data_IF_608509611236
#
_entry.id   IF_608509611236
#
_cell.length_a   1.000
_cell.length_b   1.000
_cell.length_c   1.000
_cell.angle_alpha   90.00
_cell.angle_beta   90.00
_cell.angle_gamma   90.00
#
_symmetry.space_group_name_H-M   'P 1'
#
loop_
_entity.id
_entity.type
_entity.pdbx_description
1 polymer ?
#
# COMPACT_ATOMS: atom_id res chain seq x y z
N UNK A 1 -34.67 -41.91 -2.98
CA UNK A 1 -34.41 -41.35 -4.37
C UNK A 1 -34.84 -41.44 -5.37
N UNK A 2 -34.80 -39.96 -5.74
CA UNK A 2 -35.67 -39.61 -7.04
C UNK A 2 -35.57 -40.36 -8.13
N UNK A 3 -36.41 -40.88 -9.12
CA UNK A 3 -36.55 -41.69 -10.41
C UNK A 3 -35.08 -41.10 -11.76
N UNK A 4 -35.14 -39.94 -11.54
CA UNK A 4 -34.02 -39.75 -12.08
C UNK A 4 -32.87 -39.53 -11.36
N UNK A 5 -32.26 -40.32 -10.26
CA UNK A 5 -31.18 -39.88 -10.22
C UNK A 5 -30.40 -41.63 -9.19
N UNK A 6 -30.99 -42.83 -9.92
CA UNK A 6 -30.62 -44.32 -9.49
C UNK A 6 -29.32 -44.27 -10.44
N UNK A 7 -29.11 -44.81 -9.86
CA UNK A 7 -27.60 -45.34 -10.40
C UNK A 7 -27.56 -46.73 -11.63
N UNK A 8 -26.89 -46.39 -12.62
CA UNK A 8 -26.56 -47.47 -13.59
C UNK A 8 -27.95 -47.47 -14.61
N UNK A 9 -28.40 -48.51 -15.74
CA UNK A 9 -28.97 -48.30 -16.80
C UNK A 9 -30.28 -48.01 -16.58
N UNK A 10 -30.74 -48.04 -15.21
CA UNK A 10 -32.07 -47.22 -14.90
C UNK A 10 -32.41 -46.02 -14.68
N UNK A 11 -31.36 -45.13 -14.93
CA UNK A 11 -31.14 -44.06 -14.29
C UNK A 11 -31.21 -42.76 -15.38
N UNK A 12 -31.96 -41.54 -15.86
CA UNK A 12 -31.99 -41.54 -16.50
C UNK A 12 -31.15 -39.64 -16.76
N UNK A 13 -30.52 -39.44 -15.41
CA UNK A 13 -29.54 -39.08 -15.43
C UNK A 13 -28.07 -38.85 -16.39
N UNK A 14 -27.59 -40.26 -16.57
CA UNK A 14 -26.42 -39.78 -17.38
C UNK A 14 -26.82 -39.93 -19.09
N UNK A 15 -28.25 -40.15 -19.33
CA UNK A 15 -29.06 -40.01 -20.66
C UNK A 15 -28.84 -38.69 -21.28
N UNK A 16 -29.64 -38.06 -20.35
CA UNK A 16 -29.75 -36.31 -20.37
C UNK A 16 -28.18 -35.81 -20.41
N UNK A 17 -27.70 -36.01 -19.67
CA UNK A 17 -25.72 -35.45 -19.77
C UNK A 17 -25.79 -35.82 -21.01
N UNK A 18 -25.52 -36.80 -21.85
CA UNK A 18 -25.22 -37.29 -23.07
C UNK A 18 -25.99 -36.32 -23.94
N UNK A 19 -26.97 -36.04 -24.03
CA UNK A 19 -27.75 -35.66 -24.95
C UNK A 19 -27.52 -33.80 -24.93
N UNK A 20 -27.11 -33.38 -23.65
CA UNK A 20 -26.89 -32.14 -23.19
C UNK A 20 -25.61 -31.69 -24.42
N UNK A 21 -24.34 -32.69 -24.28
CA UNK A 21 -23.30 -32.99 -24.60
C UNK A 21 -23.11 -33.20 -25.92
N UNK A 22 -24.30 -33.53 -26.38
CA UNK A 22 -24.26 -33.46 -27.70
C UNK A 22 -24.87 -32.39 -28.19
N UNK A 23 -25.96 -31.98 -28.00
CA UNK A 23 -26.06 -30.71 -28.33
C UNK A 23 -25.12 -29.46 -28.05
N UNK A 24 -24.31 -29.46 -27.59
CA UNK A 24 -23.25 -28.55 -27.08
C UNK A 24 -22.39 -28.81 -28.33
N UNK A 25 -21.97 -29.73 -28.37
CA UNK A 25 -20.75 -29.87 -29.21
C UNK A 25 -21.36 -30.09 -30.61
N UNK A 26 -22.43 -30.53 -31.17
CA UNK A 26 -22.79 -30.75 -32.09
C UNK A 26 -23.42 -29.71 -32.58
N UNK A 27 -25.06 -30.23 -32.11
CA UNK A 27 -26.31 -29.14 -32.49
C UNK A 27 -25.88 -27.40 -32.56
N UNK A 28 -24.47 -27.05 -32.05
CA UNK A 28 -24.69 -25.32 -32.07
C UNK A 28 -23.79 -25.13 -33.12
N UNK A 29 -23.38 -26.10 -33.56
CA UNK A 29 -21.89 -26.10 -34.34
C UNK A 29 -22.37 -26.41 -36.12
N UNK A 30 -23.25 -27.21 -36.35
CA UNK A 30 -23.95 -27.46 -37.54
C UNK A 30 -24.97 -27.07 -38.31
N UNK A 31 -25.56 -26.04 -38.10
CA UNK A 31 -26.42 -25.40 -38.12
C UNK A 31 -26.29 -23.88 -38.54
N UNK A 32 -26.22 -23.26 -39.78
CA UNK A 32 -26.30 -22.19 -40.20
C UNK A 32 -27.42 -21.13 -40.36
N UNK A 33 -28.79 -22.05 -40.21
CA UNK A 33 -30.24 -21.44 -40.13
C UNK A 33 -30.92 -20.94 -38.55
N UNK A 34 -30.87 -19.36 -38.49
CA UNK A 34 -30.99 -18.70 -37.27
C UNK A 34 -32.63 -19.24 -36.98
N UNK A 35 -33.36 -19.49 -37.38
CA UNK A 35 -34.38 -20.50 -36.78
C UNK A 35 -34.54 -21.84 -36.34
N UNK A 36 -33.73 -22.65 -36.90
CA UNK A 36 -33.24 -24.01 -36.29
C UNK A 36 -32.48 -23.73 -35.51
N UNK A 37 -31.97 -22.76 -35.43
CA UNK A 37 -30.79 -22.40 -34.10
C UNK A 37 -31.83 -22.05 -32.81
N UNK A 38 -32.76 -21.37 -33.48
CA UNK A 38 -33.52 -20.64 -32.04
C UNK A 38 -33.74 -21.96 -31.63
N UNK A 39 -34.45 -22.90 -31.86
CA UNK A 39 -35.52 -23.90 -31.35
C UNK A 39 -34.56 -24.97 -30.84
N UNK A 40 -33.57 -25.41 -31.86
CA UNK A 40 -32.30 -25.88 -30.88
C UNK A 40 -31.65 -25.79 -29.43
N UNK A 41 -31.52 -24.33 -29.13
CA UNK A 41 -31.25 -23.45 -27.93
C UNK A 41 -32.53 -23.73 -27.31
N UNK A 42 -33.56 -23.38 -27.52
CA UNK A 42 -34.76 -23.83 -26.70
C UNK A 42 -34.88 -25.04 -25.81
N UNK A 43 -34.56 -26.11 -27.14
CA UNK A 43 -34.85 -27.10 -26.94
C UNK A 43 -33.66 -27.75 -25.31
N UNK A 44 -32.51 -27.36 -25.79
CA UNK A 44 -31.37 -27.33 -24.87
C UNK A 44 -31.49 -26.53 -23.55
N UNK A 45 -32.03 -25.03 -23.62
CA UNK A 45 -32.19 -24.99 -22.35
C UNK A 45 -33.54 -25.47 -21.61
N UNK A 46 -34.42 -26.11 -21.88
CA UNK A 46 -35.36 -26.80 -21.70
C UNK A 46 -34.94 -28.27 -21.17
N UNK A 47 -34.13 -28.95 -21.76
CA UNK A 47 -33.80 -29.99 -21.09
C UNK A 47 -32.71 -29.76 -19.93
N UNK A 48 -31.61 -28.81 -20.02
CA UNK A 48 -31.03 -28.05 -18.88
C UNK A 48 -31.81 -27.87 -17.75
N UNK A 49 -32.92 -27.20 -17.68
CA UNK A 49 -33.41 -26.71 -16.95
C UNK A 49 -34.24 -27.75 -15.83
N UNK A 50 -34.95 -28.93 -16.67
CA UNK A 50 -35.32 -30.18 -16.51
C UNK A 50 -34.06 -31.15 -15.79
N UNK A 51 -32.99 -30.96 -16.45
CA UNK A 51 -31.57 -31.97 -15.93
C UNK A 51 -31.29 -31.07 -14.33
N UNK A 52 -31.15 -29.68 -14.21
CA UNK A 52 -30.94 -28.80 -13.04
C UNK A 52 -31.71 -28.83 -11.83
N UNK A 53 -33.48 -28.73 -12.19
CA UNK A 53 -34.04 -29.16 -11.07
C UNK A 53 -34.41 -30.67 -10.71
N UNK A 54 -33.87 -31.32 -11.25
CA UNK A 54 -33.75 -33.21 -10.92
C UNK A 54 -33.26 -32.92 -9.90
N UNK A 55 -31.16 -32.72 -10.37
CA UNK A 55 -30.37 -32.36 -9.07
C UNK A 55 -30.91 -31.39 -7.69
N UNK A 56 -31.39 -30.65 -8.14
CA UNK A 56 -31.98 -29.64 -6.58
C UNK A 56 -33.04 -30.52 -5.99
N UNK A 57 -34.16 -30.65 -6.38
CA UNK A 57 -34.74 -31.87 -5.75
C UNK A 57 -34.42 -33.46 -5.13
N UNK A 58 -33.27 -33.75 -5.55
CA UNK A 58 -32.10 -34.55 -4.97
C UNK A 58 -31.72 -34.04 -3.77
N UNK A 59 -30.81 -32.68 -3.64
CA UNK A 59 -30.46 -32.21 -2.89
C UNK A 59 -30.91 -31.80 -1.73
N UNK A 60 -32.24 -31.39 -1.69
CA UNK A 60 -33.56 -31.43 -0.92
C UNK A 60 -34.07 -32.29 -0.19
N UNK A 61 -33.66 -33.72 -0.99
CA UNK A 61 -34.14 -35.58 -0.45
C UNK A 61 -33.08 -35.75 0.88
N UNK A 62 -32.10 -35.43 0.43
CA UNK A 62 -30.71 -35.76 1.14
C UNK A 62 -30.29 -35.28 2.59
N UNK A 63 -29.78 -36.16 3.38
CA UNK A 63 -29.46 -35.89 4.20
C UNK A 63 -27.82 -35.58 4.40
N UNK A 64 -27.26 -34.72 5.25
CA UNK A 64 -25.82 -34.04 5.48
C UNK A 64 -24.86 -34.79 4.48
N UNK A 65 -24.18 -35.68 4.62
CA UNK A 65 -22.84 -36.43 4.24
C UNK A 65 -23.13 -36.51 3.03
N UNK A 66 -23.55 -37.31 1.86
CA UNK A 66 -24.38 -37.53 0.71
C UNK A 66 -24.26 -36.05 0.12
N UNK A 67 -25.33 -35.00 0.98
CA UNK A 67 -25.75 -33.87 0.44
C UNK A 67 -24.92 -33.16 -0.10
N UNK A 68 -23.70 -33.20 0.82
CA UNK A 68 -21.87 -32.13 0.52
C UNK A 68 -21.40 -32.73 -0.90
N UNK A 69 -21.22 -33.86 -1.12
CA UNK A 69 -20.86 -34.37 -2.28
C UNK A 69 -21.53 -34.28 -3.55
N UNK A 70 -22.83 -34.29 -3.64
CA UNK A 70 -23.44 -34.26 -4.55
C UNK A 70 -24.06 -32.54 -4.86
N UNK A 71 -23.56 -31.87 -3.82
CA UNK A 71 -23.52 -30.07 -3.78
C UNK A 71 -22.72 -30.03 -5.19
N UNK A 72 -21.19 -30.48 -4.46
CA UNK A 72 -20.36 -29.81 -5.50
C UNK A 72 -20.10 -30.48 -7.02
N UNK A 73 -20.75 -31.60 -7.26
CA UNK A 73 -21.18 -32.45 -8.31
C UNK A 73 -22.13 -31.13 -9.06
N UNK A 74 -23.28 -30.95 -8.75
CA UNK A 74 -24.21 -30.10 -9.04
C UNK A 74 -23.54 -28.80 -9.38
N UNK A 75 -22.59 -27.98 -8.53
CA UNK A 75 -21.98 -27.08 -8.93
C UNK A 75 -21.52 -26.69 -9.69
N UNK A 76 -20.48 -27.45 -10.18
CA UNK A 76 -19.58 -28.02 -10.87
C UNK A 76 -20.14 -28.38 -12.54
N UNK A 77 -21.75 -29.05 -12.39
CA UNK A 77 -22.24 -29.69 -13.62
C UNK A 77 -23.02 -28.72 -14.15
N UNK A 78 -23.47 -27.61 -13.13
CA UNK A 78 -24.66 -26.06 -13.25
C UNK A 78 -23.46 -25.32 -14.52
N UNK A 79 -22.39 -25.05 -13.64
CA UNK A 79 -21.24 -24.09 -14.87
C UNK A 79 -21.24 -24.49 -15.95
N UNK A 80 -21.03 -25.92 -16.16
CA UNK A 80 -20.04 -26.24 -17.14
C UNK A 80 -21.28 -26.45 -17.85
N UNK A 81 -22.69 -26.69 -18.07
CA UNK A 81 -23.60 -27.23 -18.92
C UNK A 81 -24.74 -25.53 -19.12
N UNK A 82 -24.37 -24.62 -18.39
CA UNK A 82 -24.46 -23.42 -18.90
C UNK A 82 -23.68 -22.17 -19.64
N UNK A 83 -22.62 -22.84 -19.34
CA UNK A 83 -21.12 -21.74 -20.17
C UNK A 83 -21.53 -21.59 -22.05
N UNK A 84 -21.82 -23.03 -22.23
CA UNK A 84 -21.72 -23.02 -23.65
C UNK A 84 -22.47 -22.40 -24.55
N UNK A 85 -23.64 -21.71 -23.68
CA UNK A 85 -24.77 -20.28 -23.70
C UNK A 85 -24.18 -19.12 -24.22
N UNK A 86 -23.04 -19.19 -23.12
CA UNK A 86 -22.50 -17.49 -23.51
C UNK A 86 -21.22 -17.76 -24.53
N UNK A 87 -20.67 -18.66 -24.46
CA UNK A 87 -19.84 -18.44 -25.64
C UNK A 87 -20.48 -18.86 -27.06
N UNK A 88 -21.84 -19.02 -27.45
CA UNK A 88 -22.46 -18.73 -28.25
C UNK A 88 -23.17 -17.02 -27.97
N UNK A 89 -23.13 -16.54 -27.20
CA UNK A 89 -23.48 -14.91 -27.29
C UNK A 89 -24.82 -15.00 -27.06
N UNK A 90 -25.47 -16.12 -26.64
CA UNK A 90 -26.93 -16.40 -26.25
C UNK A 90 -27.71 -15.96 -24.31
N UNK A 91 -26.96 -14.89 -24.48
CA UNK A 91 -26.82 -14.40 -22.84
C UNK A 91 -27.90 -14.33 -22.01
N UNK A 92 -29.26 -13.73 -22.96
CA UNK A 92 -31.05 -13.88 -22.37
C UNK A 92 -31.32 -15.34 -21.94
N UNK A 93 -31.40 -16.17 -22.38
CA UNK A 93 -30.87 -17.71 -22.25
C UNK A 93 -30.10 -18.12 -21.48
N UNK A 94 -28.72 -17.63 -21.43
CA UNK A 94 -28.10 -18.32 -20.27
C UNK A 94 -28.17 -17.65 -19.03
N UNK A 95 -28.74 -16.25 -18.79
CA UNK A 95 -29.15 -15.73 -17.35
C UNK A 95 -30.51 -15.62 -16.73
N UNK A 96 -31.49 -16.61 -17.75
CA UNK A 96 -32.14 -17.03 -17.10
C UNK A 96 -32.37 -18.12 -16.54
N UNK A 97 -31.70 -19.28 -16.57
CA UNK A 97 -30.99 -20.69 -16.19
C UNK A 97 -30.01 -20.09 -15.15
N UNK A 98 -29.38 -19.18 -15.00
CA UNK A 98 -27.88 -19.03 -14.01
C UNK A 98 -28.97 -17.99 -12.96
N UNK A 99 -29.57 -17.26 -13.29
CA UNK A 99 -30.24 -16.45 -12.23
C UNK A 99 -30.91 -17.71 -11.23
N UNK A 100 -32.20 -18.51 -12.33
CA UNK A 100 -32.87 -19.40 -11.67
C UNK A 100 -32.32 -20.59 -10.43
N UNK A 101 -30.93 -20.83 -10.84
CA UNK A 101 -29.83 -21.85 -10.00
C UNK A 101 -29.37 -20.97 -9.50
N UNK A 102 -28.89 -19.66 -9.23
CA UNK A 102 -27.81 -18.80 -8.57
C UNK A 102 -26.51 -19.04 -9.01
N UNK A 103 -26.14 -19.02 -10.44
CA UNK A 103 -24.76 -19.62 -10.74
C UNK A 103 -24.27 -17.78 -10.86
N UNK A 104 -23.82 -17.69 -9.64
CA UNK A 104 -23.42 -16.14 -9.32
C UNK A 104 -22.11 -15.84 -10.12
N UNK A 105 -21.61 -16.87 -10.58
CA UNK A 105 -20.08 -16.47 -11.88
C UNK A 105 -20.60 -16.29 -12.73
N UNK A 106 -21.25 -17.07 -13.79
CA UNK A 106 -21.64 -16.71 -14.95
C UNK A 106 -22.85 -15.43 -15.06
N UNK A 107 -23.32 -15.04 -13.84
CA UNK A 107 -23.87 -14.19 -13.87
C UNK A 107 -23.56 -12.85 -14.12
N UNK A 108 -21.91 -12.63 -13.78
CA UNK A 108 -21.01 -11.97 -13.23
C UNK A 108 -20.39 -11.78 -14.89
N UNK A 109 -19.76 -12.76 -15.66
CA UNK A 109 -19.68 -13.21 -16.48
C UNK A 109 -20.11 -12.80 -17.52
N UNK A 110 -21.58 -12.94 -17.71
CA UNK A 110 -22.24 -12.09 -19.00
C UNK A 110 -22.63 -10.71 -18.35
N UNK A 111 -22.66 -10.22 -17.37
CA UNK A 111 -22.58 -8.39 -16.94
C UNK A 111 -21.15 -7.95 -17.29
N UNK A 112 -20.28 -8.80 -17.32
CA UNK A 112 -19.26 -8.12 -17.80
C UNK A 112 -19.36 -7.93 -19.39
N UNK A 113 -19.29 -9.62 -19.95
CA UNK A 113 -19.33 -9.73 -21.33
C UNK A 113 -20.07 -8.45 -21.95
N UNK A 114 -21.20 -8.30 -21.31
CA UNK A 114 -22.30 -7.68 -21.91
C UNK A 114 -22.09 -5.68 -21.51
N UNK A 115 -21.45 -5.81 -20.52
CA UNK A 115 -21.09 -4.33 -19.97
C UNK A 115 -22.51 -3.78 -19.38
N UNK A 116 -23.26 -4.82 -18.78
CA UNK A 116 -24.44 -3.85 -18.33
C UNK A 116 -24.64 -4.00 -17.52
N UNK A 117 -24.09 -2.83 -16.50
CA UNK A 117 -24.19 -2.38 -14.92
C UNK A 117 -25.68 -2.61 -14.01
N UNK A 118 -26.58 -1.88 -15.28
CA UNK A 118 -28.08 -1.86 -14.47
C UNK A 118 -28.45 -3.49 -14.23
N UNK A 119 -28.00 -4.25 -15.02
CA UNK A 119 -28.44 -5.82 -14.87
C UNK A 119 -28.04 -6.24 -13.54
N UNK A 120 -26.21 -5.68 -13.83
CA UNK A 120 -25.41 -6.40 -12.22
C UNK A 120 -26.35 -5.61 -11.30
N UNK A 121 -26.30 -4.41 -10.89
CA UNK A 121 -27.05 -3.47 -9.88
C UNK A 121 -28.33 -4.53 -9.79
N UNK A 122 -29.17 -4.82 -10.24
CA UNK A 122 -30.80 -5.37 -10.30
C UNK A 122 -30.51 -6.82 -9.53
N UNK A 123 -29.45 -7.78 -9.42
CA UNK A 123 -29.09 -9.00 -9.35
C UNK A 123 -28.41 -8.67 -7.59
N UNK A 124 -27.97 -7.55 -7.78
CA UNK A 124 -26.92 -7.10 -6.05
C UNK A 124 -28.62 -6.50 -5.54
N UNK A 125 -29.43 -6.39 -5.61
CA UNK A 125 -31.09 -6.33 -5.06
C UNK A 125 -31.36 -7.28 -5.06
N UNK A 126 -31.59 -8.16 -6.11
CA UNK A 126 -32.59 -9.47 -6.30
C UNK A 126 -32.04 -10.20 -4.96
N UNK A 127 -30.95 -10.48 -4.95
CA UNK A 127 -29.81 -11.71 -4.48
C UNK A 127 -28.93 -11.47 -2.96
N UNK A 128 -29.76 -10.19 -2.46
CA UNK A 128 -29.29 -9.96 -0.94
C UNK A 128 -29.08 -10.71 -0.29
N UNK A 129 -30.24 -11.48 0.40
CA UNK A 129 -30.05 -12.38 1.22
C UNK A 129 -28.80 -13.95 0.99
N UNK A 130 -28.52 -13.81 -0.41
CA UNK A 130 -27.88 -15.16 -0.89
C UNK A 130 -26.19 -14.30 -1.42
N UNK A 131 -25.83 -12.84 -0.43
CA UNK A 131 -24.63 -12.42 -0.04
C UNK A 131 -23.86 -12.15 -1.44
N UNK A 132 -25.02 -11.63 -2.96
CA UNK A 132 -24.30 -11.65 -4.35
C UNK A 132 -23.17 -10.31 -4.09
N UNK A 133 -23.43 -9.50 -3.19
CA UNK A 133 -23.34 -8.57 -3.52
C UNK A 133 -21.40 -8.74 -2.89
N UNK A 134 -21.03 -9.22 -2.05
CA UNK A 134 -19.86 -9.98 -1.08
C UNK A 134 -19.11 -10.41 -2.42
N UNK A 135 -20.03 -11.28 -2.87
CA UNK A 135 -19.13 -12.15 -4.23
C UNK A 135 -18.89 -11.07 -5.27
N UNK A 136 -19.37 -10.40 -5.89
CA UNK A 136 -19.27 -9.16 -6.67
C UNK A 136 -17.65 -8.43 -6.17
N UNK A 137 -17.94 -8.46 -5.40
CA UNK A 137 -16.81 -7.38 -5.17
C UNK A 137 -15.32 -8.08 -4.36
N UNK A 138 -15.52 -9.58 -3.83
CA UNK A 138 -14.48 -11.00 -4.44
C UNK A 138 -14.21 -11.13 -5.78
N UNK A 139 -14.85 -10.89 -6.64
CA UNK A 139 -14.71 -11.33 -7.71
C UNK A 139 -14.07 -10.00 -8.59
N UNK A 140 -14.20 -8.86 -8.89
CA UNK A 140 -13.50 -7.97 -8.61
C UNK A 140 -12.09 -7.99 -8.11
N UNK A 141 -12.10 -7.92 -6.64
CA UNK A 141 -10.61 -8.18 -6.12
C UNK A 141 -10.02 -9.34 -6.70
N UNK A 142 -10.53 -10.78 -7.06
CA UNK A 142 -9.42 -11.54 -7.72
C UNK A 142 -9.41 -11.22 -9.18
N UNK A 143 -9.73 -10.55 -9.81
CA UNK A 143 -9.14 -10.31 -11.47
C UNK A 143 -8.64 -8.91 -11.35
N UNK A 144 -8.30 -8.41 -10.15
CA UNK A 144 -7.08 -6.63 -10.00
C UNK A 144 -7.87 -5.91 -10.47
N UNK A 145 -9.49 -5.42 -10.55
CA UNK A 145 -10.25 -4.36 -11.05
C UNK A 145 -10.78 -3.83 -9.86
N UNK A 146 -10.21 -3.67 -9.24
CA UNK A 146 -10.34 -2.90 -7.57
C UNK A 146 -11.30 -1.69 -7.80
N UNK A 147 -10.80 -0.86 -9.10
CA UNK A 147 -11.62 0.16 -9.05
C UNK A 147 -13.05 0.33 -9.51
N UNK A 148 -13.94 -0.76 -10.56
CA UNK A 148 -15.41 -1.18 -9.98
C UNK A 148 -15.92 -1.24 -9.12
N UNK A 149 -15.48 -1.52 -7.77
CA UNK A 149 -16.03 -2.08 -6.40
C UNK A 149 -16.72 -0.86 -6.27
N UNK A 150 -15.88 0.59 -6.35
CA UNK A 150 -16.42 2.01 -6.02
C UNK A 150 -17.30 2.63 -7.10
N UNK A 151 -17.78 1.60 -8.08
CA UNK A 151 -18.63 2.72 -9.27
C UNK A 151 -19.65 2.98 -8.72
N UNK A 152 -20.37 4.24 -8.12
CA UNK A 152 -21.41 4.76 -8.18
C UNK A 152 -22.54 3.78 -8.38
N UNK A 153 -23.09 3.62 -9.47
CA UNK A 153 -24.17 2.78 -10.33
C UNK A 153 -23.88 0.85 -9.09
N UNK A 154 -23.03 0.36 -8.83
CA UNK A 154 -23.42 -0.13 -8.01
C UNK A 154 -24.11 -0.70 -6.66
N UNK A 155 -24.24 0.36 -6.62
CA UNK A 155 -25.17 0.86 -5.36
C UNK A 155 -25.34 -0.12 -4.44
N UNK A 156 -24.69 0.18 -3.23
CA UNK A 156 -24.66 -0.98 -1.88
C UNK A 156 -23.69 -0.60 -1.08
N UNK A 157 -23.47 0.74 -0.33
CA UNK A 157 -23.15 1.18 0.36
C UNK A 157 -22.25 0.66 1.65
N UNK A 158 -23.18 0.16 2.05
CA UNK A 158 -23.49 -0.78 3.87
C UNK A 158 -22.80 -1.67 3.68
N UNK A 159 -23.15 -2.44 2.44
CA UNK A 159 -22.11 -4.00 2.53
C UNK A 159 -20.58 -3.92 2.11
N UNK A 160 -20.54 -2.61 0.89
CA UNK A 160 -19.19 -2.37 0.97
C UNK A 160 -18.29 -1.99 2.10
N UNK A 161 -19.24 -1.27 3.02
CA UNK A 161 -18.22 -0.85 3.84
C UNK A 161 -17.95 -2.02 4.89
N UNK A 162 -18.84 -2.83 5.35
CA UNK A 162 -18.41 -3.97 5.68
C UNK A 162 -17.80 -5.04 5.10
N UNK A 163 -17.86 -5.32 3.87
CA UNK A 163 -16.67 -6.09 2.89
C UNK A 163 -15.01 -5.17 3.39
N UNK A 164 -14.97 -4.08 3.39
CA UNK A 164 -14.21 -3.62 3.42
C UNK A 164 -13.16 -3.41 4.86
N UNK A 165 -14.10 -3.61 5.80
CA UNK A 165 -13.45 -4.07 6.76
C UNK A 165 -12.29 -4.79 7.12
N UNK A 166 -12.33 -6.02 6.31
CA UNK A 166 -10.94 -7.10 6.22
C UNK A 166 -9.96 -6.35 5.12
N UNK A 167 -10.22 -5.36 4.38
CA UNK A 167 -9.22 -4.72 3.39
C UNK A 167 -8.75 -3.60 3.96
N UNK A 168 -8.39 -3.25 4.66
CA UNK A 168 -7.72 -1.86 5.21
C UNK A 168 -7.00 -0.69 4.25
N UNK A 169 -6.48 -1.39 3.23
CA UNK A 169 -5.59 -0.51 2.13
C UNK A 169 -6.49 -0.03 1.64
N UNK A 170 -8.09 -0.14 1.40
CA UNK A 170 -8.78 0.25 0.22
C UNK A 170 -9.96 0.97 1.23
N UNK A 171 -9.99 0.95 2.19
CA UNK A 171 -10.92 1.60 3.46
C UNK A 171 -11.04 3.11 2.65
N UNK A 172 -9.94 3.69 2.74
CA UNK A 172 -9.82 5.23 2.59
C UNK A 172 -10.65 6.12 1.19
N UNK A 173 -10.82 4.93 0.77
CA UNK A 173 -11.59 5.34 -1.01
C UNK A 173 -13.15 5.37 -0.55
N UNK A 174 -13.45 4.40 0.36
CA UNK A 174 -14.84 4.55 0.57
C UNK A 174 -14.92 5.85 1.35
N UNK A 175 -14.46 5.95 2.73
CA UNK A 175 -14.36 7.21 3.41
C UNK A 175 -14.58 8.18 2.44
N UNK A 176 -13.75 8.39 1.26
CA UNK A 176 -13.99 9.73 0.71
C UNK A 176 -15.17 9.67 -0.28
N UNK A 177 -15.57 8.81 -0.40
CA UNK A 177 -16.92 8.51 -1.36
C UNK A 177 -18.43 8.73 -0.91
N UNK A 178 -17.89 8.42 0.67
CA UNK A 178 -18.88 9.02 1.94
C UNK A 178 -18.99 9.95 2.55
N UNK A 179 -17.83 11.03 2.07
CA UNK A 179 -17.42 12.47 2.27
C UNK A 179 -16.97 12.32 4.10
N UNK A 180 -16.48 11.53 4.83
CA UNK A 180 -16.43 11.43 5.84
C UNK A 180 -14.46 11.62 5.58
N UNK A 181 -14.20 12.59 5.62
CA UNK A 181 -12.58 12.80 5.28
C UNK A 181 -12.34 12.78 6.78
N UNK A 182 -12.27 12.88 7.99
CA UNK A 182 -11.35 12.67 9.04
C UNK A 182 -11.08 10.77 9.15
N UNK A 183 -12.07 10.02 8.68
CA UNK A 183 -11.93 8.63 8.80
C UNK A 183 -10.47 8.43 7.91
N UNK A 184 -10.89 9.04 6.47
CA UNK A 184 -9.89 8.48 5.48
C UNK A 184 -8.59 9.43 5.84
N UNK A 185 -8.52 10.40 6.41
CA UNK A 185 -7.46 10.84 7.18
C UNK A 185 -6.45 9.99 7.98
N UNK A 186 -7.26 9.42 8.83
CA UNK A 186 -6.61 8.54 9.87
C UNK A 186 -6.32 7.10 9.01
N UNK A 187 -7.20 6.59 8.04
CA UNK A 187 -6.10 5.31 7.35
C UNK A 187 -5.30 5.52 6.44
N UNK A 188 -5.32 7.05 5.44
CA UNK A 188 -4.47 6.88 4.75
C UNK A 188 -3.11 7.20 5.87
N UNK A 189 -2.62 7.91 6.88
CA UNK A 189 -1.93 8.45 7.94
C UNK A 189 -1.19 6.81 8.31
N UNK A 190 -2.51 6.13 8.80
CA UNK A 190 -2.19 4.31 9.41
C UNK A 190 -1.28 3.41 7.87
N UNK A 191 -2.15 3.71 7.22
CA UNK A 191 -1.60 2.79 6.07
C UNK A 191 0.44 3.63 5.73
N UNK A 192 0.44 5.07 5.50
CA UNK A 192 1.47 5.91 5.37
C UNK A 192 2.62 5.38 6.35
N UNK A 193 2.70 5.48 7.54
CA UNK A 193 3.37 4.81 9.11
C UNK A 193 3.84 3.44 8.64
N UNK A 194 2.92 2.23 7.84
CA UNK A 194 3.23 1.14 7.43
C UNK A 194 4.27 0.47 6.42
N UNK A 195 3.70 1.88 5.28
CA UNK A 195 4.86 1.77 4.50
C UNK A 195 6.20 1.90 4.29
N UNK A 196 6.74 0.43 4.07
CA UNK A 196 8.27 1.14 4.35
C UNK A 196 9.01 0.51 2.59
N UNK A 197 8.23 -0.20 1.88
CA UNK A 197 8.75 -1.13 0.45
C UNK A 197 8.57 0.58 -0.36
N UNK A 198 8.39 1.30 -0.34
CA UNK A 198 8.18 2.49 -1.78
C UNK A 198 8.27 3.95 -0.68
N UNK A 199 9.39 4.57 -0.96
CA UNK A 199 9.27 5.98 -0.32
C UNK A 199 8.45 6.82 -1.37
N UNK A 200 7.91 6.86 -3.05
CA UNK A 200 7.36 7.57 -3.56
C UNK A 200 5.43 7.01 -2.82
N UNK A 201 5.18 5.99 -2.79
CA UNK A 201 4.19 5.73 -2.06
C UNK A 201 3.59 5.80 -1.15
N UNK A 202 5.19 6.01 -0.17
CA UNK A 202 4.33 6.84 1.35
C UNK A 202 4.30 8.38 1.38
N UNK A 203 5.12 8.96 0.72
CA UNK A 203 4.76 10.34 0.45
C UNK A 203 3.62 10.73 -0.65
N UNK A 204 2.84 9.72 -1.40
CA UNK A 204 1.60 9.83 -1.91
C UNK A 204 0.64 9.64 -1.11
N UNK A 205 0.71 8.69 0.33
CA UNK A 205 -0.36 8.64 0.81
C UNK A 205 -0.23 9.77 1.93
N UNK A 206 1.27 10.01 2.57
CA UNK A 206 0.88 11.15 3.24
C UNK A 206 0.43 12.30 2.84
N UNK A 207 0.52 12.44 1.75
CA UNK A 207 0.15 14.03 0.68
C UNK A 207 -1.14 13.82 0.55
N UNK A 208 -1.75 12.68 0.59
CA UNK A 208 -3.34 12.43 0.02
C UNK A 208 -4.03 12.84 1.56
N UNK A 209 -3.35 12.22 2.68
CA UNK A 209 -3.65 12.52 4.21
C UNK A 209 -3.80 14.01 4.46
N UNK A 210 -3.20 14.45 4.07
CA UNK A 210 -2.99 15.66 4.51
C UNK A 210 -4.01 16.61 3.57
N UNK A 211 -4.28 16.18 2.13
CA UNK A 211 -5.50 16.74 1.83
C UNK A 211 -6.90 16.30 2.42
N UNK A 212 -6.85 15.17 2.72
CA UNK A 212 -8.11 15.08 3.27
C UNK A 212 -8.25 15.62 5.10
N UNK A 213 -6.95 15.44 5.60
CA UNK A 213 -7.55 16.69 6.97
C UNK A 213 -7.73 18.33 6.40
N UNK A 214 -7.02 18.57 5.24
CA UNK A 214 -7.42 20.13 4.89
C UNK A 214 -8.96 20.54 4.71
N UNK A 215 -9.35 19.61 4.40
CA UNK A 215 -11.11 19.25 3.60
C UNK A 215 -11.66 18.84 4.58
N UNK A 216 -11.76 17.87 5.60
CA UNK A 216 -11.99 17.69 6.84
C UNK A 216 -13.09 18.84 7.63
N UNK A 217 -14.06 18.59 8.29
CA UNK A 217 -14.82 19.38 9.26
C UNK A 217 -14.39 19.41 10.48
N UNK A 218 -13.29 18.78 10.68
CA UNK A 218 -12.91 18.70 12.04
C UNK A 218 -12.14 20.38 12.45
N UNK A 219 -12.15 20.98 14.08
CA UNK A 219 -11.91 22.24 14.53
C UNK A 219 -10.57 22.78 14.03
N UNK A 220 -10.28 23.74 13.92
CA UNK A 220 -8.63 24.17 13.64
C UNK A 220 -7.98 23.57 14.30
N UNK A 221 -7.70 24.00 15.48
CA UNK A 221 -7.05 23.42 16.54
C UNK A 221 -6.33 22.21 16.27
N UNK A 222 -7.10 20.76 15.82
CA UNK A 222 -7.23 19.85 15.62
C UNK A 222 -6.41 19.50 14.34
N UNK A 223 -6.49 20.22 13.52
CA UNK A 223 -6.29 20.29 12.03
C UNK A 223 -5.42 21.16 11.76
N UNK A 224 -4.53 22.04 12.65
CA UNK A 224 -3.46 22.46 12.37
C UNK A 224 -1.84 21.42 12.91
N UNK A 225 -2.69 20.65 13.96
CA UNK A 225 -1.53 19.97 15.12
C UNK A 225 -1.85 18.15 14.19
N UNK A 226 -2.92 18.08 13.32
CA UNK A 226 -2.64 16.77 12.14
C UNK A 226 -1.44 16.92 10.78
N UNK A 227 -1.37 18.17 10.52
CA UNK A 227 -1.13 18.95 9.42
C UNK A 227 0.39 18.82 9.91
N UNK A 228 0.57 19.53 10.73
CA UNK A 228 2.33 19.53 11.42
C UNK A 228 2.50 17.96 11.75
N UNK A 229 1.71 17.43 11.94
CA UNK A 229 2.40 15.41 12.42
C UNK A 229 2.64 15.32 10.86
N UNK A 230 1.72 15.57 9.79
CA UNK A 230 2.12 15.48 8.02
C UNK A 230 3.18 15.94 7.73
N UNK A 231 3.58 17.14 8.10
CA UNK A 231 4.86 18.10 7.94
C UNK A 231 5.97 17.32 8.22
N UNK A 232 6.40 17.07 9.59
CA UNK A 232 7.37 16.46 10.00
C UNK A 232 7.78 15.22 9.41
N UNK A 233 6.60 14.46 9.04
CA UNK A 233 7.07 13.26 7.97
C UNK A 233 7.11 13.51 7.14
N UNK A 234 6.86 14.56 6.04
CA UNK A 234 7.17 14.62 4.95
C UNK A 234 8.15 15.43 4.78
N UNK A 235 8.98 16.31 6.16
CA UNK A 235 10.23 16.58 6.16
C UNK A 235 11.59 15.45 5.75
N UNK A 236 10.88 14.20 7.15
CA UNK A 236 12.00 12.69 6.87
C UNK A 236 12.07 12.72 5.50
N UNK A 237 10.91 12.54 4.60
CA UNK A 237 11.51 12.10 2.95
C UNK A 237 12.17 13.12 2.02
N UNK A 238 12.12 14.50 2.86
CA UNK A 238 12.93 15.41 1.87
C UNK A 238 13.95 15.18 2.32
N UNK A 239 14.42 14.84 3.05
CA UNK A 239 15.97 14.87 3.66
C UNK A 239 16.02 13.41 3.30
N UNK A 240 15.41 12.26 2.10
CA UNK A 240 15.35 11.18 1.53
C UNK A 240 16.12 11.21 0.33
N UNK A 241 14.98 11.94 -0.49
CA UNK A 241 14.98 12.40 -1.40
C UNK A 241 16.21 13.57 -1.42
N UNK A 242 16.84 13.70 -1.07
CA UNK A 242 18.26 15.04 -0.89
C UNK A 242 19.15 14.24 -0.83
N UNK A 243 19.35 12.83 -0.54
CA UNK A 243 20.12 12.27 -0.62
C UNK A 243 21.30 12.76 -1.97
N UNK A 244 22.84 12.82 -2.00
CA UNK A 244 23.09 12.54 -2.52
C UNK A 244 23.57 11.38 -3.72
N UNK A 245 23.39 11.41 -5.31
CA UNK A 245 22.84 10.29 -5.81
C UNK A 245 24.65 9.61 -5.86
N UNK A 246 25.52 9.39 -5.78
CA UNK A 246 27.10 8.85 -5.39
C UNK A 246 26.51 8.69 -4.29
N UNK A 247 26.66 8.56 -3.19
CA UNK A 247 26.34 8.01 -1.78
C UNK A 247 24.76 6.83 -2.25
N UNK A 248 23.86 7.08 -3.44
CA UNK A 248 22.65 5.89 -3.24
C UNK A 248 23.51 5.06 -4.51
N UNK A 249 24.43 5.23 -5.18
CA UNK A 249 25.20 4.81 -6.03
C UNK A 249 25.96 3.81 -5.51
N UNK A 250 26.61 4.08 -4.04
CA UNK A 250 27.72 3.46 -3.30
C UNK A 250 27.25 2.19 -2.90
N UNK A 251 25.96 2.80 -2.23
CA UNK A 251 25.15 1.95 -1.67
C UNK A 251 24.08 0.54 -2.37
N UNK A 252 24.66 0.76 -3.75
CA UNK A 252 23.84 -0.36 -4.56
C UNK A 252 22.45 0.21 -4.64
N UNK A 253 21.53 1.48 -4.41
CA UNK A 253 20.15 1.59 -4.49
C UNK A 253 19.80 1.69 -5.55
N UNK A 254 18.76 1.65 -5.97
CA UNK A 254 18.20 2.18 -6.92
C UNK A 254 17.42 3.64 -6.86
N UNK A 255 17.69 5.08 -7.44
CA UNK A 255 17.11 6.57 -7.42
C UNK A 255 15.65 6.29 -7.45
N UNK A 256 14.89 5.36 -8.53
CA UNK A 256 14.18 5.67 -8.81
C UNK A 256 12.53 4.38 -7.65
N UNK A 257 13.75 3.68 -7.20
CA UNK A 257 12.86 2.66 -6.38
C UNK A 257 13.18 2.89 -5.35
N UNK A 258 13.46 3.71 -4.43
CA UNK A 258 14.14 3.62 -3.02
C UNK A 258 12.99 3.34 -2.03
N UNK A 259 13.34 2.46 -1.23
CA UNK A 259 13.03 2.07 -0.11
C UNK A 259 12.43 3.29 0.99
N UNK A 260 11.66 2.81 1.96
CA UNK A 260 12.11 3.83 3.40
C UNK A 260 12.93 3.64 4.10
N UNK A 261 13.92 4.75 4.55
CA UNK A 261 14.84 4.87 5.45
C UNK A 261 14.60 5.10 6.67
N UNK A 262 14.93 4.37 7.97
CA UNK A 262 14.80 5.01 9.24
C UNK A 262 15.94 6.15 9.34
N UNK A 263 16.01 7.35 10.14
CA UNK A 263 16.70 8.27 10.79
C UNK A 263 17.75 7.86 10.57
N UNK A 264 18.04 6.92 11.36
CA UNK A 264 19.63 5.74 11.96
C UNK A 264 20.40 5.98 10.70
N UNK A 265 19.24 5.31 9.43
CA UNK A 265 20.20 4.68 8.65
C UNK A 265 20.91 5.89 7.82
N UNK A 266 19.67 6.99 7.80
CA UNK A 266 20.02 8.34 6.75
C UNK A 266 21.23 8.75 7.40
N UNK A 267 21.24 9.02 8.70
CA UNK A 267 22.45 9.82 9.49
C UNK A 267 23.88 8.86 8.63
N UNK A 268 23.82 7.81 8.69
CA UNK A 268 24.83 6.99 8.52
C UNK A 268 25.29 7.05 7.11
N UNK A 269 24.67 7.00 5.95
CA UNK A 269 24.68 7.61 4.46
C UNK A 269 25.20 8.50 4.23
N UNK A 270 24.53 10.13 5.40
CA UNK A 270 25.39 11.50 4.96
C UNK A 270 26.57 11.66 5.31
N UNK A 271 27.04 10.74 6.73
CA UNK A 271 28.66 10.86 7.67
C UNK A 271 29.39 10.07 7.07
N UNK A 272 28.72 9.03 6.10
CA UNK A 272 29.93 8.03 5.60
C UNK A 272 31.03 8.12 4.78
N UNK A 273 32.10 7.77 5.11
CA UNK A 273 33.46 8.13 3.67
C UNK A 273 33.23 8.05 2.66
N UNK A 274 32.30 7.28 2.32
CA UNK A 274 31.67 6.89 0.78
C UNK A 274 31.41 8.05 0.54
N UNK A 275 30.65 9.44 1.03
CA UNK A 275 29.85 10.53 0.67
C UNK A 275 31.51 11.79 0.78
N UNK A 276 31.83 11.53 -0.60
CA UNK A 276 33.38 12.17 -0.80
C UNK A 276 32.92 13.35 -1.17
N UNK A 277 32.17 13.73 -1.21
CA UNK A 277 31.70 15.03 -1.35
C UNK A 277 31.04 16.38 -0.56
N UNK A 278 31.09 15.29 0.89
CA UNK A 278 30.45 15.54 2.19
C UNK A 278 30.80 17.22 2.30
N UNK A 279 28.93 18.08 2.12
CA UNK A 279 29.24 19.18 2.92
C UNK A 279 28.46 20.17 3.73
N UNK A 280 28.86 21.03 4.52
CA UNK A 280 28.40 21.79 6.15
C UNK A 280 26.56 21.27 6.10
N UNK A 281 26.02 21.42 4.58
CA UNK A 281 24.44 21.25 4.58
C UNK A 281 23.95 19.51 5.39
N UNK A 282 25.44 18.25 4.78
CA UNK A 282 24.82 16.85 4.96
C UNK A 282 25.12 16.62 6.22
N UNK A 283 26.12 17.42 6.85
CA UNK A 283 26.49 17.21 8.51
C UNK A 283 25.17 17.85 9.33
N UNK A 284 24.61 18.73 8.81
CA UNK A 284 23.83 19.72 9.38
C UNK A 284 22.22 18.66 9.28
N UNK A 285 21.85 18.56 7.86
CA UNK A 285 20.77 17.05 7.66
C UNK A 285 20.66 16.02 8.81
N UNK A 286 22.32 15.70 9.15
CA UNK A 286 22.18 14.45 10.08
C UNK A 286 22.08 15.11 11.36
N UNK A 287 22.09 16.25 11.65
CA UNK A 287 21.91 16.55 12.85
C UNK A 287 20.58 16.96 13.48
N UNK A 288 19.88 17.31 12.28
CA UNK A 288 18.36 17.80 12.30
C UNK A 288 17.76 15.87 12.28
N UNK A 289 18.54 15.22 11.77
CA UNK A 289 17.55 13.79 11.77
C UNK A 289 17.42 13.31 13.21
N UNK A 290 18.46 13.58 14.02
CA UNK A 290 18.13 13.16 15.25
C UNK A 290 16.67 13.75 16.20
N UNK A 291 16.59 14.53 15.50
CA UNK A 291 14.73 14.87 15.89
C UNK A 291 14.02 14.31 15.79
N UNK A 292 14.06 13.61 14.50
CA UNK A 292 12.93 12.40 14.04
C UNK A 292 13.11 11.11 14.48
N UNK A 293 14.26 10.83 15.69
CA UNK A 293 14.56 9.88 16.41
C UNK A 293 13.13 9.62 16.95
N UNK A 294 12.74 8.06 17.43
CA UNK A 294 12.02 7.48 18.31
C UNK A 294 11.88 7.45 19.63
N UNK A 295 13.55 7.71 19.81
CA UNK A 295 14.01 7.79 21.12
C UNK A 295 14.19 9.14 21.72
N UNK A 296 14.32 9.64 22.91
CA UNK A 296 14.19 11.26 23.52
C UNK A 296 15.87 11.76 23.31
N UNK A 297 16.38 12.62 23.12
CA UNK A 297 17.38 13.56 22.59
C UNK A 297 18.55 12.72 23.66
N UNK A 298 18.22 12.33 25.30
CA UNK A 298 18.74 12.49 26.42
C UNK A 298 19.27 10.73 26.15
N UNK A 299 18.22 10.32 25.14
CA UNK A 299 18.96 8.72 25.29
C UNK A 299 20.38 8.46 24.79
N UNK A 300 20.98 7.38 25.63
CA UNK A 300 22.79 7.06 25.48
C UNK A 300 22.87 6.71 24.07
N UNK A 301 21.92 6.09 22.91
CA UNK A 301 21.85 6.11 21.27
C UNK A 301 21.98 7.22 21.00
N UNK A 302 21.28 8.09 21.01
CA UNK A 302 21.07 9.43 20.40
C UNK A 302 22.54 9.69 20.64
N UNK A 303 22.46 10.08 22.03
CA UNK A 303 23.75 10.75 22.25
C UNK A 303 25.25 10.47 21.93
N UNK A 304 25.15 9.22 21.85
CA UNK A 304 26.02 8.83 20.82
C UNK A 304 26.47 8.92 19.59
N UNK A 305 25.27 8.74 18.96
CA UNK A 305 24.87 9.28 17.41
C UNK A 305 24.99 10.59 17.29
N UNK A 306 24.92 11.41 17.98
CA UNK A 306 25.12 12.77 17.96
C UNK A 306 26.76 13.04 17.78
N UNK A 307 27.59 12.29 19.28
CA UNK A 307 28.78 12.61 19.48
C UNK A 307 29.43 12.10 18.07
N UNK A 308 29.42 11.07 17.59
CA UNK A 308 29.66 10.16 16.09
C UNK A 308 29.49 11.02 14.90
N UNK A 309 28.28 12.05 14.64
CA UNK A 309 28.14 13.29 13.60
C UNK A 309 29.25 13.88 13.76
N UNK A 310 29.42 14.53 15.24
CA UNK A 310 30.60 15.80 15.51
C UNK A 310 31.79 15.10 15.24
N UNK A 311 31.98 14.20 15.69
CA UNK A 311 33.66 12.97 15.45
C UNK A 311 33.41 13.39 13.65
N UNK A 312 33.00 12.57 13.44
CA UNK A 312 33.06 12.40 11.15
C UNK A 312 33.00 14.14 10.77
N UNK A 313 32.52 15.21 10.98
CA UNK A 313 32.59 16.26 10.87
C UNK A 313 34.28 16.93 10.67
N UNK A 314 34.46 16.66 12.35
CA UNK A 314 36.23 16.77 12.22
C UNK A 314 37.18 16.21 11.58
N UNK A 315 36.68 14.87 11.50
CA UNK A 315 37.56 14.14 10.72
C UNK A 315 37.76 14.51 9.47
N UNK A 316 36.56 15.10 8.61
CA UNK A 316 36.54 15.51 7.28
C UNK A 316 37.71 16.78 6.98
N UNK A 317 37.82 17.23 7.59
CA UNK A 317 39.15 18.59 8.17
C UNK A 317 40.72 18.29 8.18
N UNK A 318 41.47 18.83 7.55
CA UNK A 318 42.74 18.66 7.75
C UNK A 318 43.25 19.42 8.59
N UNK A 319 43.77 18.89 10.09
CA UNK A 319 43.84 19.62 10.92
C UNK A 319 45.37 20.16 10.65
N UNK A 320 46.48 19.00 10.08
CA UNK A 320 47.56 19.39 10.25
C UNK A 320 48.04 20.60 9.21
N UNK A 321 47.11 21.09 8.31
CA UNK A 321 47.60 21.69 7.26
C UNK A 321 46.98 23.39 7.87
N UNK A 322 46.31 23.71 9.09
CA UNK A 322 46.09 25.08 9.37
C UNK A 322 47.16 25.49 9.78
N UNK A 323 46.89 26.99 9.83
CA UNK A 323 47.98 28.01 10.71
C UNK A 323 47.73 28.16 11.92
N UNK A 324 48.53 27.98 12.79
CA UNK A 324 48.44 28.56 14.52
C UNK A 324 48.37 29.92 14.64
N UNK A 325 48.83 30.31 13.75
CA UNK A 325 49.18 31.97 13.79
C UNK A 325 48.48 32.68 13.38
N UNK A 326 46.83 32.48 12.77
CA UNK A 326 45.86 32.99 12.47
C UNK A 326 44.58 32.25 13.08
N UNK A 327 44.42 31.63 14.20
CA UNK A 327 43.58 30.80 14.33
C UNK A 327 41.96 31.04 13.77
N UNK A 328 41.64 32.72 13.92
CA UNK A 328 40.35 33.20 13.57
C UNK A 328 40.01 32.74 12.05
N UNK A 329 40.98 32.93 11.38
CA UNK A 329 40.63 32.28 9.89
C UNK A 329 40.60 30.69 9.28
N UNK A 330 41.45 30.18 10.00
CA UNK A 330 41.39 28.76 10.14
C UNK A 330 40.37 28.04 10.51
N UNK A 331 39.66 28.84 11.55
CA UNK A 331 38.40 28.01 12.20
C UNK A 331 37.26 28.30 11.06
N UNK A 332 36.82 29.39 10.57
CA UNK A 332 35.56 29.80 9.82
C UNK A 332 36.00 28.61 8.34
N UNK A 333 36.87 28.30 7.99
CA UNK A 333 37.31 27.18 6.91
C UNK A 333 36.75 26.27 7.07
N UNK A 334 36.69 25.37 8.69
CA UNK A 334 36.24 24.36 8.66
C UNK A 334 35.29 23.78 8.85
N UNK A 335 34.62 22.93 8.67
CA UNK A 335 33.50 22.15 8.77
C UNK A 335 32.48 22.22 9.83
N UNK A 336 33.16 22.27 10.71
CA UNK A 336 32.94 22.10 12.25
C UNK A 336 32.05 23.44 12.72
N UNK A 337 32.94 24.62 12.45
CA UNK A 337 32.40 25.85 12.81
C UNK A 337 31.36 26.37 11.18
N UNK A 338 31.37 25.73 10.09
CA UNK A 338 30.65 26.67 9.31
C UNK A 338 29.07 25.76 9.51
N UNK A 339 29.23 24.33 10.24
CA UNK A 339 27.78 23.85 10.78
C UNK A 339 27.46 24.82 11.62
N UNK A 340 27.95 25.13 12.93
CA UNK A 340 27.90 26.22 13.76
C UNK A 340 27.30 27.57 13.38
N UNK A 341 27.43 28.41 12.69
CA UNK A 341 27.56 29.11 12.13
C UNK A 341 25.98 29.35 11.11
N UNK A 342 25.91 28.06 10.21
CA UNK A 342 24.25 27.65 9.62
C UNK A 342 23.66 27.61 10.66
N UNK A 343 23.49 27.30 11.72
CA UNK A 343 22.93 26.78 12.98
C UNK A 343 22.37 27.81 13.24
N UNK A 344 23.24 29.26 13.75
CA UNK A 344 23.17 30.57 14.56
C UNK A 344 22.22 31.30 13.65
N UNK A 345 22.68 31.40 12.28
CA UNK A 345 21.64 32.17 11.43
C UNK A 345 20.52 31.57 11.08
N UNK A 346 20.35 30.13 11.56
CA UNK A 346 18.83 29.81 11.64
C UNK A 346 18.06 29.92 12.95
N UNK A 347 18.87 30.65 13.90
CA UNK A 347 18.34 31.10 14.88
C UNK A 347 18.07 29.67 16.15
N UNK A 348 18.92 28.68 15.82
CA UNK A 348 19.04 27.60 16.85
C UNK A 348 19.79 28.30 18.22
N UNK A 349 19.26 27.83 19.12
CA UNK A 349 19.91 28.07 20.90
C UNK A 349 21.55 27.34 20.76
N UNK A 350 22.76 27.68 20.21
CA UNK A 350 23.73 26.96 20.26
C UNK A 350 24.14 26.47 21.36
N UNK A 351 23.60 26.82 22.63
CA UNK A 351 24.01 26.13 23.89
C UNK A 351 24.25 24.36 24.03
N UNK A 352 22.27 24.27 23.31
CA UNK A 352 21.64 23.36 23.49
C UNK A 352 22.57 22.55 21.97
N UNK A 353 22.90 23.02 21.08
CA UNK A 353 23.13 22.48 20.34
C UNK A 353 24.56 21.79 19.93
N UNK A 354 25.52 22.56 20.35
CA UNK A 354 27.08 22.47 21.00
C UNK A 354 27.27 21.25 21.90
N UNK A 355 27.93 20.31 21.52
CA UNK A 355 28.46 19.10 22.36
C UNK A 355 29.33 20.14 23.21
N UNK A 356 29.90 19.27 25.02
CA UNK A 356 30.42 19.40 25.74
C UNK A 356 32.24 19.19 24.89
N UNK A 357 32.97 19.87 25.34
CA UNK A 357 34.92 19.74 24.48
C UNK A 357 35.18 18.55 25.25
N UNK A 358 34.84 18.35 26.50
CA UNK A 358 35.36 17.34 27.22
C UNK A 358 34.51 15.78 26.86
N UNK A 359 33.50 16.32 26.34
CA UNK A 359 32.63 14.67 25.92
C UNK A 359 33.06 14.24 24.51
N UNK A 360 33.44 15.46 23.62
CA UNK A 360 33.87 15.23 22.01
C UNK A 360 35.58 14.87 22.21
N UNK A 361 36.24 15.25 23.27
CA UNK A 361 37.60 14.76 23.18
C UNK A 361 37.59 12.96 23.72
N UNK A 362 36.22 12.85 24.51
CA UNK A 362 36.36 11.48 25.00
C UNK A 362 36.15 10.34 23.68
N UNK A 363 35.34 10.76 22.64
CA UNK A 363 34.81 10.21 21.50
C UNK A 363 35.99 9.29 20.99
N UNK A 364 36.25 7.55 20.87
CA UNK A 364 36.90 7.14 20.63
C UNK A 364 37.67 6.97 18.61
N UNK A 365 36.68 7.98 18.32
CA UNK A 365 37.01 8.29 16.89
C UNK A 365 37.90 9.55 16.96
N UNK A 366 38.11 10.23 17.23
CA UNK A 366 38.79 11.20 17.94
C UNK A 366 40.58 10.69 18.72
N UNK A 367 40.36 9.75 19.13
CA UNK A 367 41.81 9.37 20.09
C UNK A 367 43.06 10.18 19.43
N UNK A 368 43.05 9.71 18.06
CA UNK A 368 44.16 9.98 16.96
C UNK A 368 44.52 11.43 17.30
N UNK A 369 43.61 12.34 17.14
CA UNK A 369 43.63 14.00 17.20
C UNK A 369 43.72 14.14 18.74
N UNK A 370 43.04 13.41 20.02
CA UNK A 370 43.12 14.24 21.01
C UNK A 370 44.41 13.95 21.68
N UNK A 371 45.71 13.46 21.05
CA UNK A 371 46.68 13.57 21.62
C UNK A 371 47.84 14.98 20.98
N UNK A 372 47.16 15.08 19.86
CA UNK A 372 47.67 16.70 19.07
C UNK A 372 47.26 18.04 19.84
N UNK A 373 48.63 18.27 20.46
CA UNK A 373 48.13 20.05 20.80
C UNK A 373 47.53 21.02 20.38
N UNK A 374 47.97 21.10 19.24
CA UNK A 374 47.34 22.06 18.03
C UNK A 374 45.99 21.51 17.51
N UNK A 375 45.67 20.59 17.64
CA UNK A 375 44.04 20.16 17.45
C UNK A 375 43.21 21.08 18.91
N UNK A 376 44.13 20.41 19.74
CA UNK A 376 43.36 20.83 21.47
C UNK A 376 42.85 22.25 21.39
N UNK A 377 44.40 23.19 21.34
CA UNK A 377 44.44 24.28 21.03
C UNK A 377 43.04 24.95 20.20
N UNK A 378 43.18 24.75 19.01
CA UNK A 378 42.17 25.16 17.97
C UNK A 378 40.70 24.85 18.61
N UNK A 379 40.52 23.53 18.62
CA UNK A 379 38.74 23.61 18.88
C UNK A 379 38.49 24.37 20.10
N UNK A 380 40.14 24.23 21.57
CA UNK A 380 39.02 25.16 22.70
C UNK A 380 38.95 26.38 22.47
N UNK A 381 40.05 27.19 21.36
CA UNK A 381 40.22 28.71 20.84
C UNK A 381 38.50 28.68 19.72
N UNK A 382 37.84 27.86 19.26
CA UNK A 382 36.76 27.82 18.64
C UNK A 382 35.51 28.09 19.45
N UNK A 383 35.77 27.02 20.47
CA UNK A 383 34.85 27.04 21.04
C UNK A 383 34.38 28.59 22.43
N UNK A 384 35.63 28.84 22.69
CA UNK A 384 35.56 30.60 23.32
C UNK A 384 35.03 31.42 22.52
N UNK A 385 35.08 31.43 21.33
CA UNK A 385 35.11 32.28 19.95
C UNK A 385 33.25 32.21 19.97
N UNK A 386 33.35 30.64 19.92
CA UNK A 386 31.55 30.56 19.81
C UNK A 386 30.81 31.20 21.28
N UNK A 387 31.53 31.49 21.82
CA UNK A 387 30.50 31.30 23.74
C UNK A 387 30.81 32.55 24.12
N UNK A 388 31.63 33.75 22.97
CA UNK A 388 31.54 35.47 23.11
C UNK A 388 30.62 35.84 21.88
N UNK A 389 30.49 34.89 21.33
CA UNK A 389 29.25 35.42 20.11
C UNK A 389 28.15 35.60 20.52
N UNK A 390 28.02 34.06 21.46
CA UNK A 390 26.27 33.95 22.09
C UNK A 390 26.34 34.87 23.20
N UNK A 391 27.47 35.19 23.94
CA UNK A 391 27.08 35.96 25.50
C UNK A 391 27.05 37.52 24.57
#
# INVERSE_FOLDING_TARGET
MPWTSRDGHSGIRPHIKNQLDINVTYAMSLTDNIQIQGVLFQQYVEILDFFLNSYEKQLKSLKSERNVILGKEYEKERHLFIKPLITVRQYERAAAIAEKYMDFDLLMQICEETKDSDRLQRYMLQFTEQHFSEYVFKWYMNKGQKGKIFNKHLGQREVLGNFLQEHETLKWLYFIQEERYDAAYATLRQLALKETQYLSRKKTLLSLSKLCALISDSPQNVKSSQIEAINLEQDLIAHQEALPITVVEAYGIDPRNMGVFLPEHLIEMYISDENTTANVYDFKIALDLLNFMKKPLDDPEVFNLRMHIWAKAILRDNWETFDCNNPLDAFKETIFFQIVEVAFDQGIEIHDFLPPIEDLLQTPELCDFADNPNFKFLLQAGYEHILKIIS
#
